data_IF_512364774920
#
_entry.id   IF_512364774920
#
_cell.length_a   1.000
_cell.length_b   1.000
_cell.length_c   1.000
_cell.angle_alpha   90.00
_cell.angle_beta   90.00
_cell.angle_gamma   90.00
#
_symmetry.space_group_name_H-M   'P 1'
#
loop_
_entity.id
_entity.type
_entity.pdbx_description
1 polymer ?
#
# COMPACT_ATOMS: atom_id res chain seq x y z
N UNK A 1 7.94 -9.62 -2.68
CA UNK A 1 7.77 -8.09 -2.26
C UNK A 1 8.26 -7.12 -3.04
N UNK A 2 9.74 -7.11 -3.44
CA UNK A 2 10.43 -6.43 -3.99
C UNK A 2 10.39 -5.81 -5.11
N UNK A 3 9.62 -7.04 -6.23
CA UNK A 3 9.03 -6.31 -7.44
C UNK A 3 7.97 -5.54 -7.70
N UNK A 4 6.60 -5.82 -6.43
CA UNK A 4 5.88 -5.41 -6.14
C UNK A 4 5.96 -3.75 -6.21
N UNK A 5 6.61 -3.42 -5.09
CA UNK A 5 7.11 -2.09 -5.07
C UNK A 5 7.81 -1.77 -6.11
N UNK A 6 9.04 -2.28 -6.91
CA UNK A 6 9.33 -1.90 -7.96
C UNK A 6 8.47 -0.88 -8.85
N UNK A 7 7.35 -1.71 -9.19
CA UNK A 7 5.82 -1.60 -10.36
C UNK A 7 5.00 -0.69 -9.83
N UNK A 8 4.77 -0.76 -8.39
CA UNK A 8 4.43 0.64 -7.93
C UNK A 8 4.98 1.82 -8.05
N UNK A 9 6.28 1.89 -7.80
CA UNK A 9 7.50 2.98 -8.43
C UNK A 9 7.52 3.38 -9.64
N UNK A 10 7.39 2.56 -11.17
CA UNK A 10 6.58 2.61 -12.17
C UNK A 10 5.61 3.55 -12.66
N UNK A 11 4.79 3.05 -11.85
CA UNK A 11 3.45 3.48 -12.32
C UNK A 11 3.16 5.15 -11.59
N UNK A 12 3.99 5.50 -10.53
CA UNK A 12 3.98 6.27 -9.68
C UNK A 12 4.79 7.40 -10.29
N UNK A 13 5.72 6.97 -11.14
CA UNK A 13 6.83 8.03 -12.19
C UNK A 13 6.11 8.03 -13.25
N UNK A 14 5.30 7.08 -13.58
CA UNK A 14 4.49 7.61 -15.27
C UNK A 14 3.11 8.28 -14.72
N UNK A 15 2.68 8.38 -13.49
CA UNK A 15 1.81 9.65 -13.17
C UNK A 15 1.99 10.72 -12.95
N UNK A 16 3.52 10.49 -11.93
CA UNK A 16 4.45 12.21 -12.12
C UNK A 16 3.94 12.89 -13.43
N UNK A 17 4.80 12.34 -14.36
CA UNK A 17 4.34 12.86 -16.00
C UNK A 17 3.15 13.65 -15.87
N UNK A 18 1.97 13.32 -15.43
CA UNK A 18 0.61 13.54 -15.57
C UNK A 18 0.22 14.76 -14.62
N UNK A 19 0.87 14.79 -13.32
CA UNK A 19 0.32 15.19 -12.42
C UNK A 19 1.92 15.80 -11.50
N UNK A 20 1.78 17.30 -11.30
CA UNK A 20 2.66 17.99 -10.67
C UNK A 20 2.86 17.15 -9.31
N UNK A 21 2.60 16.42 -9.05
CA UNK A 21 3.02 15.74 -7.80
C UNK A 21 4.06 15.18 -7.49
N UNK A 22 4.46 15.43 -6.12
CA UNK A 22 6.01 15.30 -5.50
C UNK A 22 6.08 12.69 -5.62
N UNK A 23 6.86 12.61 -6.54
CA UNK A 23 7.06 10.95 -7.24
C UNK A 23 6.86 10.34 -5.59
N UNK A 24 7.68 10.61 -4.96
CA UNK A 24 7.31 10.34 -3.28
C UNK A 24 6.11 10.35 -2.76
N UNK A 25 5.45 11.38 -2.43
CA UNK A 25 3.81 11.19 -2.09
C UNK A 25 2.94 10.86 -3.54
N UNK A 26 3.51 10.55 -4.29
CA UNK A 26 2.28 9.49 -5.84
C UNK A 26 2.34 8.23 -5.32
N UNK A 27 4.18 7.74 -5.05
CA UNK A 27 4.45 6.12 -4.80
C UNK A 27 3.60 5.84 -3.50
N UNK A 28 3.61 6.31 -2.31
CA UNK A 28 3.13 6.12 -0.72
C UNK A 28 1.69 6.46 -1.16
N UNK A 29 0.88 7.15 -2.04
CA UNK A 29 -0.56 7.47 -1.84
C UNK A 29 -0.44 5.73 -2.55
N UNK A 30 -0.16 5.44 -3.83
CA UNK A 30 -0.67 4.45 -4.78
C UNK A 30 -0.32 3.39 -3.29
N UNK A 31 0.84 3.23 -2.86
CA UNK A 31 1.37 1.78 -2.39
C UNK A 31 -0.06 1.82 -1.26
N UNK A 32 -0.31 3.06 -0.07
CA UNK A 32 -1.50 2.61 0.51
C UNK A 32 -2.46 2.58 0.37
N UNK A 33 -3.20 3.19 -1.09
CA UNK A 33 -4.41 2.61 -1.91
C UNK A 33 -3.92 1.29 -2.19
N UNK A 34 -3.54 0.77 -2.56
CA UNK A 34 -2.91 -0.81 -3.08
C UNK A 34 -3.33 -1.67 -1.40
N UNK A 35 -2.80 -0.93 -0.06
CA UNK A 35 -3.12 -2.29 0.82
C UNK A 35 -4.20 -1.65 1.09
N UNK A 36 -4.89 -0.74 0.94
CA UNK A 36 -6.03 -0.71 1.32
C UNK A 36 -6.96 -1.42 0.63
N UNK A 37 -6.36 -1.61 -0.71
CA UNK A 37 -7.74 -1.99 -1.10
C UNK A 37 -7.44 -4.08 -0.90
N UNK A 38 -6.06 -4.81 -1.05
CA UNK A 38 -6.07 -5.36 -0.29
C UNK A 38 -7.00 -6.49 1.00
N UNK A 39 -6.73 -5.00 1.63
CA UNK A 39 -7.64 -4.90 3.67
C UNK A 39 -8.61 -5.39 2.69
N UNK A 40 -9.66 -4.40 2.10
CA UNK A 40 -11.03 -4.50 2.21
C UNK A 40 -11.44 -5.60 1.10
N UNK A 41 -10.58 -6.19 0.35
CA UNK A 41 -10.49 -7.71 -0.35
C UNK A 41 -10.24 -9.19 0.81
N UNK A 42 -10.04 -8.77 1.95
CA UNK A 42 -9.52 -9.89 2.67
C UNK A 42 -10.98 -9.71 3.67
N UNK A 43 -11.16 -8.47 3.95
CA UNK A 43 -12.26 -8.39 5.15
C UNK A 43 -13.48 -8.52 4.57
N UNK A 44 -13.95 -8.68 2.98
CA UNK A 44 -15.16 -8.71 2.52
C UNK A 44 -15.05 -10.69 2.30
N UNK A 45 -14.04 -10.91 2.15
CA UNK A 45 -13.79 -12.59 2.00
C UNK A 45 -14.09 -12.71 3.04
N UNK A 46 -14.04 -12.47 4.38
CA UNK A 46 -14.05 -12.70 5.41
C UNK A 46 -15.45 -13.03 5.76
N UNK A 47 -16.08 -11.67 5.70
CA UNK A 47 -17.90 -11.69 5.83
C UNK A 47 -18.56 -12.87 5.00
N UNK A 48 -17.83 -12.81 3.73
CA UNK A 48 -18.35 -14.41 2.92
C UNK A 48 -18.69 -15.93 4.02
N UNK A 49 -17.05 -15.91 4.37
CA UNK A 49 -16.80 -17.21 4.39
C UNK A 49 -17.36 -17.09 6.31
N UNK A 50 -17.60 -16.34 7.04
CA UNK A 50 -17.94 -16.50 8.21
C UNK A 50 -18.89 -15.09 8.51
N UNK A 51 -20.15 -16.01 7.87
CA UNK A 51 -21.32 -15.22 8.01
C UNK A 51 -22.04 -14.43 9.66
N UNK A 52 -21.65 -15.37 10.01
CA UNK A 52 -22.41 -15.70 11.79
C UNK A 52 -21.38 -14.96 12.88
N UNK A 53 -19.93 -15.24 13.07
CA UNK A 53 -19.34 -15.18 14.17
C UNK A 53 -18.15 -13.38 14.44
N UNK A 54 -19.29 -12.87 15.09
CA UNK A 54 -18.46 -11.61 15.50
C UNK A 54 -17.49 -11.64 15.65
N UNK A 55 -17.06 -12.38 16.57
CA UNK A 55 -15.70 -12.45 16.86
C UNK A 55 -14.37 -13.10 15.91
N UNK A 56 -15.16 -13.43 14.89
CA UNK A 56 -13.89 -13.53 13.71
C UNK A 56 -13.66 -12.44 12.86
N UNK A 57 -14.74 -11.88 12.42
CA UNK A 57 -14.89 -10.36 11.89
C UNK A 57 -14.21 -9.96 12.33
N UNK A 58 -13.82 -9.32 13.95
CA UNK A 58 -12.63 -8.71 14.87
C UNK A 58 -10.97 -9.15 13.90
N UNK A 59 -11.09 -10.16 14.24
CA UNK A 59 -9.49 -10.93 13.93
C UNK A 59 -9.49 -10.72 12.46
N UNK A 60 -10.18 -10.58 11.69
CA UNK A 60 -10.09 -10.62 10.48
C UNK A 60 -9.49 -9.33 10.13
N UNK A 61 -10.95 -8.01 10.41
CA UNK A 61 -10.11 -7.04 10.52
C UNK A 61 -8.76 -6.81 11.29
N UNK A 62 -8.58 -7.00 12.24
CA UNK A 62 -7.36 -6.79 12.84
C UNK A 62 -6.01 -6.92 11.89
N UNK A 63 -6.28 -8.27 11.77
CA UNK A 63 -5.40 -9.11 10.46
C UNK A 63 -5.07 -7.94 9.21
N UNK A 64 -6.02 -7.41 8.69
CA UNK A 64 -6.14 -6.26 7.58
C UNK A 64 -5.58 -5.34 7.87
N UNK A 65 -5.99 -4.38 9.23
CA UNK A 65 -5.13 -3.54 9.54
C UNK A 65 -3.76 -3.20 9.60
N UNK A 66 -3.63 -4.57 10.52
CA UNK A 66 -2.13 -5.20 10.45
C UNK A 66 -1.40 -5.12 9.39
N UNK A 67 -1.67 -5.86 8.02
CA UNK A 67 -1.61 -6.12 6.82
C UNK A 67 -1.28 -4.95 6.56
N UNK A 68 -2.21 -3.80 6.34
CA UNK A 68 -2.10 -2.09 5.91
C UNK A 68 -0.68 -1.74 6.38
N UNK A 69 -0.70 -1.58 7.75
CA UNK A 69 1.00 -0.89 8.77
C UNK A 69 2.09 -1.55 7.90
N UNK A 70 1.95 -3.08 7.61
CA UNK A 70 3.38 -3.85 7.66
C UNK A 70 3.73 -3.47 5.83
N UNK A 71 2.24 -3.50 4.89
CA UNK A 71 2.60 -2.88 3.92
C UNK A 71 2.89 -1.50 3.45
N UNK A 72 2.41 -0.01 4.32
CA UNK A 72 2.99 0.90 4.46
C UNK A 72 4.35 0.74 5.33
N UNK A 73 4.72 0.37 5.85
CA UNK A 73 6.18 0.10 6.41
C UNK A 73 7.10 -0.17 5.71
N UNK A 74 7.14 -1.51 4.66
CA UNK A 74 7.82 -1.83 3.99
C UNK A 74 7.75 -0.91 2.46
N UNK A 75 6.59 -0.55 1.88
CA UNK A 75 6.99 0.79 0.80
C UNK A 75 7.35 1.72 1.46
N UNK A 76 7.66 2.58 2.81
CA UNK A 76 8.12 3.62 3.28
C UNK A 76 9.61 3.31 3.65
N UNK A 77 10.11 1.69 3.64
CA UNK A 77 11.12 1.70 3.91
C UNK A 77 12.16 1.26 2.39
N UNK A 78 11.47 1.18 1.57
CA UNK A 78 11.59 1.15 -0.14
C UNK A 78 11.94 1.91 -0.46
N UNK A 79 11.00 3.12 -0.51
CA UNK A 79 11.72 4.71 -0.87
C UNK A 79 12.85 5.11 -0.15
N UNK A 80 12.84 4.81 1.12
CA UNK A 80 13.97 5.35 1.92
C UNK A 80 15.22 4.73 1.76
N UNK A 81 15.11 3.38 1.08
CA UNK A 81 16.23 2.63 0.90
C UNK A 81 17.00 3.39 -0.80
N UNK A 82 15.78 3.51 -1.25
CA UNK A 82 15.77 3.40 -3.20
C UNK A 82 16.03 5.29 -3.67
N UNK A 83 16.12 5.99 -2.75
CA UNK A 83 15.90 7.60 -2.69
C UNK A 83 17.12 7.67 -3.11
N UNK A 84 17.52 8.58 -3.86
CA UNK A 84 18.78 9.02 -4.49
C UNK A 84 18.73 10.62 -3.90
N UNK A 85 19.76 11.57 -3.63
CA UNK A 85 19.82 12.79 -3.45
C UNK A 85 19.01 13.60 -4.98
N UNK A 86 19.26 13.11 -5.90
CA UNK A 86 18.52 13.75 -7.34
C UNK A 86 16.98 13.98 -6.88
N UNK A 87 16.46 12.69 -6.22
CA UNK A 87 14.93 12.36 -5.79
C UNK A 87 14.40 13.59 -5.05
N UNK A 88 15.32 14.66 -4.45
CA UNK A 88 14.89 15.74 -3.31
C UNK A 88 14.61 16.89 -4.38
N UNK A 89 15.31 16.87 -5.33
CA UNK A 89 15.41 17.97 -6.00
C UNK A 89 14.35 18.80 -6.92
N UNK A 90 13.03 18.12 -6.91
CA UNK A 90 12.15 18.45 -7.89
C UNK A 90 10.60 18.47 -6.85
#
# INVERSE_FOLDING_TARGET
MHEMYGVIWKVALRIHEFLPVSKRGCYLALNTLLWCLMGMILYGAAILLTPYIFSTLYCFATAGYLGMIMGFGGGFMFILRNTQPDDLEN
#
